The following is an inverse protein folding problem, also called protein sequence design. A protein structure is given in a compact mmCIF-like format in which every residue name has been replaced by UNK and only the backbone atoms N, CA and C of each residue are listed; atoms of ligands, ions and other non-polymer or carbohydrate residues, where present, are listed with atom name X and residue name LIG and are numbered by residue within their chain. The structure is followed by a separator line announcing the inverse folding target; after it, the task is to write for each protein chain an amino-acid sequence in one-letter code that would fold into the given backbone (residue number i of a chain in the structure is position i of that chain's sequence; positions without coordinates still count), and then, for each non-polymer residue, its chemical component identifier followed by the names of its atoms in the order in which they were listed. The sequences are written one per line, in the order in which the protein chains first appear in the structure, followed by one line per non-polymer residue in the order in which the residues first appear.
data_IF_911755087660
#
_entry.id   IF_911755087660
#
_cell.length_a   1.000
_cell.length_b   1.000
_cell.length_c   1.000
_cell.angle_alpha   90.00
_cell.angle_beta   90.00
_cell.angle_gamma   90.00
#
_symmetry.space_group_name_H-M   'P 1'
#
loop_
_entity.id
_entity.type
_entity.pdbx_description
1 polymer ?
#
# COMPACT_ATOMS: atom_id res chain seq x y z
N UNK A 1 12.02 15.77 -5.52
CA UNK A 1 13.47 15.81 -5.49
C UNK A 1 13.63 15.48 -4.05
N UNK A 2 13.01 16.22 -3.28
CA UNK A 2 13.14 14.98 -1.51
C UNK A 2 12.89 13.32 -1.49
N UNK A 3 11.36 13.31 -2.00
CA UNK A 3 11.31 11.93 -2.35
C UNK A 3 11.87 11.14 -2.79
N UNK A 4 13.01 11.46 -3.84
CA UNK A 4 13.55 10.56 -5.07
C UNK A 4 14.50 9.79 -4.15
N UNK A 5 15.64 11.01 -3.46
CA UNK A 5 16.81 11.14 -2.44
C UNK A 5 16.37 10.32 -1.19
N UNK A 6 15.34 10.35 -0.59
CA UNK A 6 15.22 9.40 0.45
C UNK A 6 14.59 8.23 0.14
N UNK A 7 13.83 8.03 -1.29
CA UNK A 7 13.87 6.72 -1.49
C UNK A 7 14.88 5.85 -2.11
N UNK A 8 16.23 6.49 -3.10
CA UNK A 8 17.46 6.05 -2.89
C UNK A 8 18.26 5.84 -1.53
N UNK A 9 17.92 6.69 -0.31
CA UNK A 9 18.86 6.25 0.96
C UNK A 9 18.14 5.29 1.42
N UNK A 10 16.59 4.65 1.47
CA UNK A 10 16.01 4.07 2.15
C UNK A 10 16.69 2.49 1.12
N UNK A 11 16.25 2.76 0.20
CA UNK A 11 16.97 1.34 -1.14
C UNK A 11 18.28 0.72 -0.44
N UNK A 12 19.17 1.67 -0.04
CA UNK A 12 20.38 1.68 -0.01
C UNK A 12 20.57 0.72 1.98
N UNK A 13 19.88 1.51 2.73
CA UNK A 13 19.88 1.21 3.73
C UNK A 13 19.02 -0.17 4.08
N UNK A 14 18.51 -0.43 3.20
CA UNK A 14 17.26 -1.52 3.31
C UNK A 14 17.96 -2.79 2.55
N UNK A 15 18.70 -2.37 1.67
CA UNK A 15 19.07 -3.73 0.74
C UNK A 15 19.57 -4.59 1.22
N UNK A 16 20.21 -4.84 2.30
CA UNK A 16 20.23 -6.45 2.70
C UNK A 16 19.01 -7.38 3.21
N UNK A 17 18.28 -6.73 3.56
CA UNK A 17 16.63 -6.73 3.78
C UNK A 17 15.93 -7.25 2.74
N UNK A 18 16.12 -6.51 2.28
CA UNK A 18 15.42 -6.84 0.32
C UNK A 18 16.02 -8.39 -0.13
N UNK A 19 17.18 -8.06 -0.15
CA UNK A 19 17.64 -9.11 -0.73
C UNK A 19 17.49 -10.74 0.02
N UNK A 20 17.26 -10.12 1.18
CA UNK A 20 17.51 -11.72 2.21
C UNK A 20 15.63 -12.09 2.13
N UNK A 21 14.81 -11.43 2.11
CA UNK A 21 13.29 -11.60 1.51
C UNK A 21 12.84 -12.00 0.05
N UNK A 22 13.92 -11.48 -1.01
CA UNK A 22 13.87 -11.64 -2.25
C UNK A 22 14.23 -13.42 -2.04
N UNK A 23 15.11 -13.96 -1.75
CA UNK A 23 15.60 -15.32 -1.38
C UNK A 23 14.79 -16.10 -0.62
N UNK A 24 14.10 -15.34 0.45
CA UNK A 24 13.23 -16.58 1.50
C UNK A 24 11.97 -16.61 0.30
N UNK A 25 11.35 -15.86 -0.27
CA UNK A 25 10.28 -15.87 -1.01
C UNK A 25 10.91 -17.01 -1.89
N UNK A 26 11.76 -16.58 -2.57
CA UNK A 26 12.03 -17.73 -3.86
C UNK A 26 12.35 -19.37 -3.26
N UNK A 27 12.76 -19.30 -2.06
CA UNK A 27 13.21 -20.69 -1.30
C UNK A 27 11.88 -21.21 -1.07
N UNK A 28 10.51 -20.68 -0.55
CA UNK A 28 9.28 -21.26 -0.45
C UNK A 28 8.10 -21.59 -1.30
N UNK A 29 8.57 -20.54 -2.26
CA UNK A 29 7.32 -20.90 -3.50
C UNK A 29 7.99 -20.35 -4.89
N UNK A 30 7.75 -21.42 -5.65
CA UNK A 30 7.60 -21.22 -7.20
C UNK A 30 7.16 -19.83 -7.72
N UNK A 31 7.79 -19.20 -8.56
CA UNK A 31 7.31 -18.18 -9.62
C UNK A 31 8.05 -16.95 -9.16
N UNK A 32 7.65 -15.31 -9.83
CA UNK A 32 8.41 -14.23 -9.50
C UNK A 32 8.51 -13.94 -8.21
N UNK A 33 9.54 -13.16 -7.40
CA UNK A 33 9.65 -12.36 -6.63
C UNK A 33 8.80 -11.47 -6.35
N UNK A 34 9.12 -10.63 -7.67
CA UNK A 34 8.17 -9.67 -7.11
C UNK A 34 6.36 -9.48 -7.84
N UNK A 35 5.74 -8.97 -7.64
CA UNK A 35 4.09 -8.83 -7.67
C UNK A 35 3.57 -6.95 -7.94
N UNK A 36 2.97 -7.10 -9.21
CA UNK A 36 2.12 -5.59 -9.78
C UNK A 36 0.92 -5.44 -9.81
N UNK A 37 0.34 -4.57 -8.74
CA UNK A 37 -0.89 -4.33 -9.01
C UNK A 37 -1.10 -2.93 -9.77
N UNK A 38 -2.13 -2.74 -10.58
CA UNK A 38 -2.79 -1.83 -11.11
C UNK A 38 -3.45 -1.11 -9.88
N UNK A 39 -3.36 0.42 -9.60
CA UNK A 39 -3.80 1.15 -8.90
C UNK A 39 -3.83 2.57 -9.80
N UNK A 40 -5.03 3.76 -8.87
CA UNK A 40 -5.45 4.61 -9.18
C UNK A 40 -3.95 5.80 -8.68
N UNK A 41 -3.49 6.36 -8.96
CA UNK A 41 -2.38 7.03 -9.01
C UNK A 41 -2.62 8.62 -9.31
N UNK A 42 -1.53 9.70 -9.09
CA UNK A 42 -1.87 10.59 -10.07
C UNK A 42 -2.78 11.30 -10.80
N UNK A 43 -3.90 12.28 -10.24
CA UNK A 43 -5.23 12.61 -11.60
C UNK A 43 -5.62 11.40 -12.49
N UNK A 44 -5.81 10.29 -11.29
CA UNK A 44 -6.50 8.86 -11.64
C UNK A 44 -5.98 8.22 -12.73
N UNK A 45 -4.19 8.35 -13.18
CA UNK A 45 -3.99 7.46 -13.89
C UNK A 45 -3.38 6.20 -13.31
N UNK A 46 -3.90 5.55 -13.95
CA UNK A 46 -3.34 3.73 -13.74
C UNK A 46 -1.95 3.84 -13.87
N UNK A 47 -0.84 3.58 -12.54
CA UNK A 47 0.11 3.01 -12.30
C UNK A 47 0.20 1.60 -11.47
N UNK A 48 1.64 0.79 -11.97
CA UNK A 48 1.21 -0.78 -11.51
C UNK A 48 2.44 -0.14 -10.36
N UNK A 49 2.06 -0.43 -8.97
CA UNK A 49 2.61 -0.32 -7.68
C UNK A 49 3.26 -1.91 -7.32
N UNK A 50 4.94 -1.97 -7.23
CA UNK A 50 5.70 -2.81 -7.30
C UNK A 50 5.50 -3.86 -5.30
N UNK A 51 5.31 -4.93 -5.53
CA UNK A 51 5.00 -5.42 -4.08
C UNK A 51 6.28 -6.38 -4.18
N UNK A 52 6.63 -7.19 -2.75
CA UNK A 52 7.28 -8.39 -2.42
C UNK A 52 5.82 -9.26 -3.06
N UNK A 53 6.09 -10.56 -3.52
CA UNK A 53 5.05 -11.60 -3.53
C UNK A 53 4.63 -11.97 -2.08
N UNK A 54 3.65 -12.36 -2.01
CA UNK A 54 3.21 -12.61 -0.39
C UNK A 54 2.33 -14.04 -0.25
N UNK A 55 1.88 -14.12 -1.61
CA UNK A 55 1.05 -15.34 -1.90
C UNK A 55 1.46 -16.53 -2.84
N UNK A 56 0.81 -17.47 -2.88
CA UNK A 56 1.44 -18.76 -3.82
C UNK A 56 0.48 -17.81 -5.10
N UNK A 57 1.01 -17.96 -6.12
CA UNK A 57 0.20 -18.28 -7.76
C UNK A 57 -0.56 -19.07 -8.13
N UNK A 58 -1.87 -19.02 -8.06
CA UNK A 58 -2.87 -19.81 -8.29
C UNK A 58 -3.80 -19.85 -8.54
N UNK A 59 -3.76 -19.86 -10.23
CA UNK A 59 -4.56 -19.43 -11.36
C UNK A 59 -6.41 -19.86 -11.12
N UNK A 60 -6.16 -20.71 -10.58
CA UNK A 60 -8.34 -21.03 -10.19
C UNK A 60 -8.00 -20.36 -8.60
N UNK A 61 -6.86 -19.90 -8.06
CA UNK A 61 -7.74 -18.51 -6.66
C UNK A 61 -7.21 -17.21 -7.57
N UNK A 62 -7.04 -16.97 -8.75
CA UNK A 62 -6.71 -15.43 -9.44
C UNK A 62 -8.28 -15.26 -9.52
N UNK A 63 -8.47 -15.85 -10.01
CA UNK A 63 -10.51 -15.61 -10.63
C UNK A 63 -11.53 -15.52 -9.72
N UNK A 64 -11.13 -15.85 -7.94
CA UNK A 64 -11.59 -15.60 -6.79
C UNK A 64 -11.40 -14.19 -6.81
N UNK A 65 -9.96 -13.51 -7.09
CA UNK A 65 -9.21 -12.27 -6.77
C UNK A 65 -9.49 -11.16 -7.40
N UNK A 66 -11.36 -10.88 -7.43
CA UNK A 66 -11.89 -9.68 -7.33
C UNK A 66 -12.26 -9.21 -5.92
N UNK A 67 -12.13 -9.76 -4.69
CA UNK A 67 -12.09 -9.76 -3.59
C UNK A 67 -10.76 -9.40 -2.85
N UNK A 68 -11.45 -8.49 -1.84
CA UNK A 68 -10.00 -7.92 -1.18
C UNK A 68 -9.18 -9.29 -0.10
N UNK A 69 -8.11 -9.43 0.14
CA UNK A 69 -7.93 -10.65 0.70
C UNK A 69 -8.22 -10.68 2.18
N UNK A 70 -9.25 -11.93 2.36
CA UNK A 70 -9.89 -12.30 3.51
C UNK A 70 -8.68 -12.52 4.83
N UNK A 71 -9.13 -12.62 5.82
CA UNK A 71 -8.49 -13.01 6.79
C UNK A 71 -8.13 -14.48 6.80
N UNK A 72 -7.06 -14.89 7.44
CA UNK A 72 -6.36 -16.44 7.29
C UNK A 72 -7.13 -16.88 5.51
N UNK A 73 -6.21 -16.42 4.76
CA UNK A 73 -6.39 -16.61 2.98
C UNK A 73 -5.25 -17.64 2.58
N UNK A 74 -5.44 -19.02 2.61
CA UNK A 74 -4.94 -19.84 2.22
C UNK A 74 -3.70 -20.18 1.50
N UNK A 75 -3.68 -18.75 0.33
CA UNK A 75 -2.55 -18.67 -0.58
C UNK A 75 -1.54 -17.83 0.04
N UNK A 76 -1.41 -17.33 1.09
CA UNK A 76 -0.55 -16.73 2.42
C UNK A 76 0.20 -17.73 2.49
N UNK A 77 1.76 -17.27 2.24
CA UNK A 77 3.02 -17.81 2.61
C UNK A 77 3.07 -17.89 3.98
N UNK A 78 3.99 -18.55 4.69
CA UNK A 78 4.35 -18.13 5.94
C UNK A 78 5.43 -17.23 5.77
N UNK A 79 6.48 -16.66 4.68
CA UNK A 79 7.25 -16.07 4.59
C UNK A 79 6.56 -14.49 3.95
N UNK A 80 5.32 -15.26 3.47
CA UNK A 80 3.94 -13.72 2.79
C UNK A 80 3.47 -13.43 4.00
N UNK A 81 3.27 -14.20 5.16
CA UNK A 81 2.46 -13.55 6.00
C UNK A 81 3.74 -12.32 7.05
N UNK A 82 4.73 -12.95 7.21
CA UNK A 82 5.61 -12.22 7.68
C UNK A 82 6.00 -10.93 7.38
N UNK A 83 6.09 -11.27 5.92
CA UNK A 83 6.34 -9.57 5.44
C UNK A 83 5.23 -8.33 5.04
N UNK A 84 4.45 -9.62 5.21
CA UNK A 84 2.88 -8.48 5.56
C UNK A 84 2.70 -7.96 6.87
N UNK A 85 3.07 -8.80 7.72
CA UNK A 85 3.10 -8.21 9.51
C UNK A 85 4.14 -6.84 9.46
N UNK A 86 4.87 -7.40 9.30
CA UNK A 86 5.91 -6.05 8.98
C UNK A 86 5.91 -4.86 8.04
N UNK A 87 4.84 -5.29 7.02
CA UNK A 87 4.86 -4.15 5.85
C UNK A 87 6.00 -4.07 5.23
N UNK A 88 7.17 -5.25 4.96
CA UNK A 88 8.32 -5.56 4.34
C UNK A 88 7.91 -5.75 2.35
N UNK A 89 6.47 -6.27 2.56
CA UNK A 89 5.94 -6.33 0.96
C UNK A 89 5.84 -5.01 0.29
N UNK A 90 5.49 -3.91 1.21
CA UNK A 90 5.70 -2.98 0.11
C UNK A 90 6.52 -1.86 0.06
N UNK A 91 8.12 -2.52 0.46
CA UNK A 91 9.01 -1.59 0.18
C UNK A 91 9.48 -1.70 -1.26
N UNK A 92 9.50 -2.63 -1.88
CA UNK A 92 9.25 -2.43 -3.57
C UNK A 92 8.68 -1.27 -4.11
N UNK A 93 7.89 -0.15 -3.10
CA UNK A 93 7.04 1.10 -4.08
C UNK A 93 7.94 1.69 -3.60
N UNK A 94 9.41 1.80 -3.10
CA UNK A 94 10.53 3.03 -3.31
C UNK A 94 10.85 2.99 -5.22
N UNK A 95 10.40 1.87 -5.63
CA UNK A 95 10.87 1.86 -7.49
C UNK A 95 9.98 2.76 -8.09
N UNK A 96 8.45 2.92 -7.19
CA UNK A 96 8.08 3.64 -7.94
C UNK A 96 7.92 5.15 -7.65
N UNK A 97 8.42 5.05 -6.38
CA UNK A 97 8.97 6.50 -5.76
C UNK A 97 9.50 7.28 -6.88
N UNK A 98 11.07 6.19 -7.10
CA UNK A 98 12.33 6.79 -8.00
C UNK A 98 11.67 6.97 -9.54
N UNK A 99 11.01 6.32 -10.07
CA UNK A 99 10.24 6.64 -11.35
C UNK A 99 9.26 8.01 -11.07
N UNK A 100 8.80 8.50 -10.19
CA UNK A 100 7.69 9.61 -9.55
C UNK A 100 6.19 9.54 -9.70
N UNK A 101 6.18 8.05 -9.81
CA UNK A 101 4.51 7.19 -9.85
C UNK A 101 4.37 7.68 -8.51
N UNK A 102 4.80 7.49 -7.56
CA UNK A 102 4.61 7.84 -6.07
C UNK A 102 5.16 8.64 -5.61
N UNK A 103 4.75 9.11 -4.26
CA UNK A 103 4.97 9.97 -3.02
C UNK A 103 5.93 8.96 -1.84
N UNK A 104 6.50 9.55 -0.81
CA UNK A 104 6.99 8.48 0.34
C UNK A 104 5.71 9.25 0.96
N UNK A 105 4.80 10.28 0.89
CA UNK A 105 3.52 10.30 1.95
C UNK A 105 2.55 10.69 0.99
N UNK A 106 1.17 10.63 1.21
CA UNK A 106 0.24 10.82 0.38
C UNK A 106 -0.75 10.03 0.53
N UNK A 107 -2.00 9.80 -0.08
CA UNK A 107 -3.10 8.94 -0.23
C UNK A 107 -2.91 7.68 -0.52
N UNK A 108 -3.12 6.20 0.30
CA UNK A 108 -2.61 5.15 -0.03
C UNK A 108 -3.49 5.14 -1.37
N UNK A 109 -3.07 4.66 -2.42
CA UNK A 109 -3.43 4.03 -3.87
C UNK A 109 -4.61 2.76 -3.43
N UNK A 110 -5.85 2.92 -3.96
CA UNK A 110 -6.67 2.15 -4.12
C UNK A 110 -6.46 1.15 -5.68
N UNK A 111 -6.78 0.03 -5.56
CA UNK A 111 -6.88 -1.25 -6.48
C UNK A 111 -8.22 -1.14 -7.17
N UNK A 112 -7.53 -0.97 -8.68
CA UNK A 112 -8.78 -0.80 -9.78
C UNK A 112 -9.96 -1.61 -9.68
N UNK A 113 -10.71 -0.84 -10.00
CA UNK A 113 -12.05 -1.93 -9.65
C UNK A 113 -12.40 -2.52 -8.82
N UNK A 114 -11.97 -1.65 -7.42
CA UNK A 114 -12.44 -1.87 -5.77
C UNK A 114 -13.21 -1.37 -5.48
N UNK A 115 -14.08 -3.03 -4.69
CA UNK A 115 -15.52 -2.38 -4.33
C UNK A 115 -15.53 -2.47 -2.95
N UNK A 116 -16.21 -2.12 -2.47
CA UNK A 116 -16.75 -2.50 -0.97
C UNK A 116 -18.59 -2.38 -0.56
N UNK A 117 -18.86 -3.66 0.09
CA UNK A 117 -20.23 -3.70 0.28
C UNK A 117 -20.91 -3.88 -1.15
N UNK A 118 -20.23 -4.92 -2.12
CA UNK A 118 -20.98 -4.99 -3.68
C UNK A 118 -20.57 -3.35 -4.71
N UNK A 119 -20.63 -1.97 -3.69
CA UNK A 119 -20.51 -0.81 -3.96
C UNK A 119 -19.38 -0.23 -4.81
N UNK A 120 -18.74 0.08 -5.81
CA UNK A 120 -17.93 0.60 -6.41
C UNK A 120 -16.96 1.88 -5.21
N UNK A 121 -16.08 1.44 -4.73
CA UNK A 121 -15.23 2.97 -3.95
C UNK A 121 -15.45 4.20 -4.41
N UNK A 122 -15.79 4.31 -5.93
CA UNK A 122 -15.35 5.82 -6.21
C UNK A 122 -16.91 6.18 -6.19
N UNK A 123 -18.09 5.41 -6.44
CA UNK A 123 -19.03 5.57 -6.27
C UNK A 123 -19.66 5.92 -5.01
N UNK A 124 -19.02 5.39 -3.79
CA UNK A 124 -19.53 5.12 -1.93
C UNK A 124 -19.17 7.07 -1.71
N UNK A 125 -18.51 7.66 -2.35
CA UNK A 125 -18.26 9.40 -2.03
C UNK A 125 -17.93 9.96 -3.24
N UNK A 126 -18.87 10.99 -3.27
CA UNK A 126 -18.80 12.42 -4.47
C UNK A 126 -17.55 12.86 -4.81
N UNK A 127 -16.61 13.23 -3.68
CA UNK A 127 -15.46 13.69 -3.91
C UNK A 127 -14.36 12.86 -3.98
N UNK A 128 -14.83 11.65 -4.42
CA UNK A 128 -13.53 10.83 -4.40
C UNK A 128 -12.36 10.96 -5.19
N UNK A 129 -12.38 11.77 -6.12
CA UNK A 129 -11.52 11.55 -7.52
C UNK A 129 -10.55 12.67 -6.67
N UNK A 130 -11.20 13.44 -5.77
CA UNK A 130 -10.12 14.99 -5.35
C UNK A 130 -8.94 14.57 -4.70
N UNK A 131 -8.83 13.32 -4.30
CA UNK A 131 -8.00 12.60 -3.90
C UNK A 131 -6.18 12.45 -4.17
N UNK A 132 -6.65 12.19 -5.47
CA UNK A 132 -5.90 11.73 -6.45
C UNK A 132 -5.43 13.01 -7.22
N UNK A 133 -5.51 14.30 -6.80
CA UNK A 133 -4.64 15.45 -6.95
C UNK A 133 -3.16 15.41 -6.55
N UNK A 134 -2.95 14.49 -5.61
CA UNK A 134 -1.64 14.44 -4.87
C UNK A 134 -1.00 13.40 -5.61
N UNK A 135 -0.35 13.31 -5.61
CA UNK A 135 0.60 11.84 -6.01
C UNK A 135 0.10 10.49 -4.45
N UNK A 136 -0.36 9.78 -4.69
CA UNK A 136 -0.09 8.58 -3.87
C UNK A 136 1.02 7.83 -3.57
N UNK A 137 0.92 7.80 -2.13
CA UNK A 137 1.73 7.56 -0.63
C UNK A 137 2.95 6.10 -0.48
N UNK A 138 3.29 6.21 0.00
CA UNK A 138 3.98 4.51 1.08
C UNK A 138 3.19 4.61 2.13
N UNK A 139 3.01 5.70 2.89
CA UNK A 139 2.65 6.29 4.10
C UNK A 139 1.71 7.38 3.99
N UNK A 140 0.90 7.63 4.49
CA UNK A 140 -0.42 8.66 4.62
C UNK A 140 -1.03 9.25 6.09
N UNK A 141 -1.73 10.55 5.92
CA UNK A 141 -2.22 10.59 6.95
C UNK A 141 -3.79 9.89 7.50
N UNK A 142 -4.27 9.01 6.40
CA UNK A 142 -4.51 7.89 6.84
C UNK A 142 -4.61 6.69 7.24
N UNK A 143 -3.21 6.42 7.23
CA UNK A 143 -2.70 5.20 7.75
C UNK A 143 -2.19 5.53 9.22
N UNK A 144 -1.71 6.74 9.36
CA UNK A 144 -1.37 6.59 10.91
C UNK A 144 -1.88 6.93 12.30
N UNK A 145 -3.61 7.36 11.47
CA UNK A 145 -4.67 7.65 12.44
C UNK A 145 -5.77 6.09 12.24
N UNK A 146 -5.36 5.18 11.95
CA UNK A 146 -5.44 3.33 12.16
C UNK A 146 -6.56 3.17 10.82
N UNK A 147 -6.38 4.11 9.57
CA UNK A 147 -7.23 3.89 8.62
C UNK A 147 -6.18 2.71 7.35
N UNK A 148 -5.68 1.78 8.07
CA UNK A 148 -4.86 0.70 7.80
C UNK A 148 -5.84 -0.25 6.81
N UNK A 149 -5.01 -1.26 6.03
CA UNK A 149 -5.94 -2.86 5.62
C UNK A 149 -7.03 -2.28 4.64
N UNK A 150 -7.64 -3.42 4.56
CA UNK A 150 -8.68 -3.35 3.65
C UNK A 150 -10.23 -2.38 4.50
N UNK A 151 -10.86 -1.91 3.32
CA UNK A 151 -12.04 -1.42 3.66
C UNK A 151 -13.29 -1.81 2.93
N UNK A 152 -13.93 -3.06 4.36
CA UNK A 152 -15.03 -3.77 3.89
C UNK A 152 -16.07 -3.31 4.01
N UNK A 153 -16.17 -2.12 4.68
CA UNK A 153 -17.57 -1.39 4.83
C UNK A 153 -17.54 0.37 3.85
N UNK A 154 -18.87 0.85 3.73
CA UNK A 154 -19.19 1.87 3.07
C UNK A 154 -18.45 3.69 4.05
N UNK A 155 -18.79 3.09 5.66
CA UNK A 155 -18.07 3.72 6.39
C UNK A 155 -17.02 4.24 6.53
N UNK A 156 -16.12 2.75 6.44
CA UNK A 156 -14.36 2.83 6.77
C UNK A 156 -13.95 3.23 4.95
N UNK A 157 -14.71 3.30 3.96
CA UNK A 157 -14.11 4.28 2.65
C UNK A 157 -14.43 5.64 3.12
N UNK A 158 -15.75 5.86 3.61
CA UNK A 158 -15.91 7.52 3.75
C UNK A 158 -14.59 8.19 4.90
N UNK A 159 -14.49 7.13 5.61
CA UNK A 159 -13.74 7.86 6.63
C UNK A 159 -11.86 7.96 6.14
N UNK A 160 -11.36 7.01 5.43
CA UNK A 160 -10.57 6.83 5.11
C UNK A 160 -10.53 7.91 3.78
N UNK A 161 -11.38 8.33 3.03
CA UNK A 161 -11.42 9.32 2.02
C UNK A 161 -11.33 11.22 2.83
N UNK A 162 -11.83 10.95 3.70
CA UNK A 162 -12.03 12.10 4.67
C UNK A 162 -10.73 12.41 4.84
N UNK A 163 -9.94 11.41 5.51
CA UNK A 163 -8.58 11.64 5.94
C UNK A 163 -8.04 11.88 5.13
N UNK A 164 -7.85 11.13 3.88
CA UNK A 164 -7.10 11.63 2.73
C UNK A 164 -7.18 12.98 2.04
N UNK A 165 -8.29 13.39 2.06
CA UNK A 165 -8.53 14.84 1.77
C UNK A 165 -8.12 15.94 2.83
N UNK A 166 -8.08 15.73 4.03
CA UNK A 166 -7.70 16.41 5.21
C UNK A 166 -5.68 16.74 4.82
N UNK A 167 -5.46 15.12 4.32
CA UNK A 167 -4.09 15.31 4.14
C UNK A 167 -3.57 16.53 2.49
N UNK A 168 -4.21 16.18 1.74
CA UNK A 168 -4.76 17.07 0.41
C UNK A 168 -4.60 18.39 0.75
N UNK A 169 -5.04 18.87 1.70
CA UNK A 169 -5.50 20.12 1.85
C UNK A 169 -4.30 21.21 2.96
N UNK A 170 -4.02 20.14 3.65
CA UNK A 170 -2.58 19.76 4.75
C UNK A 170 -1.12 19.87 4.47
N UNK A 171 -1.20 19.55 2.89
CA UNK A 171 0.21 18.37 2.32
C UNK A 171 1.25 19.90 3.14
N UNK A 172 1.89 19.57 2.72
CA UNK A 172 3.65 20.06 3.37
C UNK A 172 4.17 19.53 4.07
N UNK A 173 5.81 20.33 3.73
CA UNK A 173 7.14 19.10 4.06
C UNK A 173 7.15 19.08 5.09
N UNK A 174 6.69 19.59 6.40
CA UNK A 174 6.76 19.54 7.46
C UNK A 174 5.62 18.60 7.87
N UNK A 175 4.74 18.68 7.53
CA UNK A 175 3.16 17.32 7.77
C UNK A 175 3.89 16.19 7.55
N UNK A 176 4.97 15.97 5.63
CA UNK A 176 5.22 15.02 5.65
C UNK A 176 6.03 14.54 6.50
N UNK A 177 6.72 15.12 7.22
CA UNK A 177 8.05 14.53 8.16
C UNK A 177 7.52 13.97 9.29
N UNK A 178 6.33 15.04 9.20
CA UNK A 178 5.22 14.46 10.53
C UNK A 178 5.10 12.89 10.67
N UNK A 179 4.37 12.91 9.26
CA UNK A 179 3.68 11.60 8.73
C UNK A 179 5.02 10.40 8.84
N UNK A 180 6.14 10.60 8.05
CA UNK A 180 7.34 9.62 8.28
C UNK A 180 7.15 9.49 9.81
N UNK A 181 7.59 10.04 10.74
CA UNK A 181 8.36 9.68 12.07
C UNK A 181 6.94 8.97 12.37
N UNK A 182 5.65 9.30 12.51
CA UNK A 182 4.43 8.52 13.11
C UNK A 182 4.17 7.42 12.33
N UNK A 183 4.71 7.37 11.14
CA UNK A 183 4.53 5.82 10.80
C UNK A 183 5.68 4.72 11.43
N UNK A 184 6.82 4.80 12.13
CA UNK A 184 7.60 3.88 12.82
C UNK A 184 6.72 3.30 13.46
N UNK A 185 6.04 3.98 14.61
CA UNK A 185 5.61 3.18 15.83
C UNK A 185 4.14 2.47 15.47
N UNK A 186 3.80 3.12 14.11
CA UNK A 186 2.25 2.55 13.86
C UNK A 186 2.81 1.38 13.22
N UNK A 187 3.88 0.80 12.63
CA UNK A 187 4.58 -0.34 12.11
C UNK A 187 4.76 -1.05 13.19
N UNK A 188 5.28 -0.88 14.45
CA UNK A 188 5.78 -1.83 15.80
C UNK A 188 4.41 -1.96 16.87
N UNK A 189 3.30 -1.07 16.62
CA UNK A 189 2.02 -1.04 17.86
C UNK A 189 1.17 -1.71 16.88
N UNK A 190 0.74 -2.23 15.84
CA UNK A 190 0.06 -2.44 14.96
C UNK A 190 -0.27 -4.15 15.06
N UNK A 191 -0.13 -4.56 16.05
CA UNK A 191 -0.78 -6.02 16.64
C UNK A 191 -2.03 -6.33 16.19
N UNK A 192 -2.69 -5.34 16.27
CA UNK A 192 -4.24 -5.52 16.18
C UNK A 192 -4.95 -5.27 14.71
N UNK A 193 -4.46 -4.76 13.72
CA UNK A 193 -4.82 -4.37 12.49
C UNK A 193 -5.03 -6.08 11.82
N UNK A 194 -5.99 -6.50 11.60
CA UNK A 194 -6.52 -7.57 10.68
C UNK A 194 -5.87 -7.47 9.56
N UNK A 195 -5.21 -7.69 9.10
CA UNK A 195 -4.72 -7.98 7.32
C UNK A 195 -4.52 -9.07 7.09
#
# INVERSE_FOLDING_TARGET
CADIAFAIGMLIAFSPILIATAIAIKLESKGPVFFRQRRHGFNNQVVRVWKFRSMRDDPVAAEKMKQQTLKDDPRVTRVGCFIRKTSLDELPQLFNVIKGEMSIVGPRPHSVGMTSEETAVQAIVGDYAHRHRVKPGITGWAQINGSRGPVHTKHLVRERVRLDMEYVNRSSFWFDLYIMIMTAPCLLGDAKTDR
#
